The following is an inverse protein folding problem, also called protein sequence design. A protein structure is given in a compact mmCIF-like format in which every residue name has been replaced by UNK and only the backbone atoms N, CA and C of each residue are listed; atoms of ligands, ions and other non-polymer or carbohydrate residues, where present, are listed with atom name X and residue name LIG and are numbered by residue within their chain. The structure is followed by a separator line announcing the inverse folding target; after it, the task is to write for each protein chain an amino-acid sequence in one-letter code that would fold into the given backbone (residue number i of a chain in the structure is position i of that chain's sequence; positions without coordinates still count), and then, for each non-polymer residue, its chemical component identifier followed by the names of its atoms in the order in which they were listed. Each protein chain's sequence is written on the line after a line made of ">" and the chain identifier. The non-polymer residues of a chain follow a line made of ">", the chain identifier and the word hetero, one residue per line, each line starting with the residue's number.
data_IF_682734251525
#
_entry.id   IF_682734251525
#
_cell.length_a   1.000
_cell.length_b   1.000
_cell.length_c   1.000
_cell.angle_alpha   90.00
_cell.angle_beta   90.00
_cell.angle_gamma   90.00
#
_symmetry.space_group_name_H-M   'P 1'
#
loop_
_entity.id
_entity.type
_entity.pdbx_description
1 polymer ?
#
# COMPACT_ATOMS: atom_id res chain seq x y z
N UNK A 1 -71.94 20.11 18.38
CA UNK A 1 -70.68 21.10 18.48
C UNK A 1 -68.91 20.75 18.23
N UNK A 2 -68.46 21.02 17.19
CA UNK A 2 -67.26 20.77 16.97
C UNK A 2 -66.03 19.68 17.39
N UNK A 3 -66.06 18.38 16.34
CA UNK A 3 -64.78 17.75 16.24
C UNK A 3 -63.61 18.24 15.67
N UNK A 4 -62.51 18.11 16.68
CA UNK A 4 -61.31 18.53 16.35
C UNK A 4 -60.57 17.41 15.60
N UNK A 5 -60.19 17.43 14.81
CA UNK A 5 -58.92 17.08 13.74
C UNK A 5 -57.24 17.05 14.68
N UNK A 6 -56.82 16.18 14.78
CA UNK A 6 -55.07 16.31 15.33
C UNK A 6 -54.29 16.23 14.12
N UNK A 7 -53.69 16.81 13.33
CA UNK A 7 -53.14 16.73 12.16
C UNK A 7 -51.08 16.51 13.02
N UNK A 8 -50.69 15.52 12.94
CA UNK A 8 -49.50 15.04 13.37
C UNK A 8 -48.86 14.84 11.80
N UNK A 9 -47.77 16.01 11.75
CA UNK A 9 -46.66 16.36 10.81
C UNK A 9 -45.54 15.14 10.91
N UNK A 10 -45.32 13.89 10.93
CA UNK A 10 -44.08 13.13 10.53
C UNK A 10 -42.90 13.53 10.17
N UNK A 11 -41.88 14.35 10.39
CA UNK A 11 -40.94 14.51 9.50
C UNK A 11 -39.74 13.58 9.35
N UNK A 12 -39.45 13.48 8.24
CA UNK A 12 -38.68 11.94 7.78
C UNK A 12 -37.30 12.31 7.49
N UNK A 13 -36.19 12.31 8.93
CA UNK A 13 -34.93 12.12 8.59
C UNK A 13 -34.08 11.79 7.58
N UNK A 14 -33.68 12.24 6.73
CA UNK A 14 -32.76 11.55 5.98
C UNK A 14 -31.34 11.21 6.50
N UNK A 15 -30.50 10.43 7.02
CA UNK A 15 -28.96 10.59 7.74
C UNK A 15 -28.59 10.51 6.12
N UNK A 16 -28.06 11.42 5.91
CA UNK A 16 -26.90 10.96 4.64
C UNK A 16 -25.69 10.90 5.72
N UNK A 17 -25.14 9.40 5.29
CA UNK A 17 -23.70 9.19 5.90
C UNK A 17 -22.44 9.79 4.81
N UNK A 18 -22.07 11.30 5.33
CA UNK A 18 -21.00 11.48 4.56
C UNK A 18 -19.84 10.19 5.06
N UNK A 19 -19.83 9.09 4.11
CA UNK A 19 -18.63 8.58 3.59
C UNK A 19 -16.99 9.53 3.70
N UNK A 20 -16.38 9.74 4.91
CA UNK A 20 -15.12 10.17 4.56
C UNK A 20 -13.93 9.16 3.73
N UNK A 21 -13.79 9.41 2.43
CA UNK A 21 -13.26 8.27 2.32
C UNK A 21 -11.85 8.43 2.16
N UNK A 22 -10.92 7.88 3.01
CA UNK A 22 -9.50 8.08 3.24
C UNK A 22 -8.73 8.16 1.51
N UNK A 23 -8.72 9.15 1.18
CA UNK A 23 -7.36 8.93 0.00
C UNK A 23 -6.22 8.54 -0.33
N UNK A 24 -5.86 7.32 0.61
CA UNK A 24 -5.56 6.72 0.54
C UNK A 24 -5.84 4.95 1.09
N UNK A 25 -7.34 4.85 0.84
CA UNK A 25 -7.94 3.47 0.87
C UNK A 25 -7.53 2.88 -0.13
N UNK A 26 -6.82 3.56 -1.38
CA UNK A 26 -6.45 2.34 -2.58
C UNK A 26 -5.14 2.12 -2.47
N UNK A 27 -4.23 2.83 -1.64
CA UNK A 27 -2.96 2.41 -1.59
C UNK A 27 -3.11 1.13 -0.42
N UNK A 28 -3.96 0.45 -0.04
CA UNK A 28 -3.86 -1.28 0.34
C UNK A 28 -3.01 -0.85 1.60
N UNK A 29 -2.93 -0.06 2.77
CA UNK A 29 -1.69 -0.09 3.29
C UNK A 29 0.32 -0.30 3.01
N UNK A 30 0.02 0.36 1.79
CA UNK A 30 1.64 0.25 1.34
C UNK A 30 2.03 1.55 1.86
N UNK A 31 3.14 1.44 2.98
CA UNK A 31 3.50 2.55 3.84
C UNK A 31 4.31 3.92 2.88
N UNK A 32 4.55 3.21 1.59
CA UNK A 32 5.41 4.13 0.30
C UNK A 32 4.67 3.90 -0.86
N UNK A 33 4.30 4.61 -1.66
CA UNK A 33 3.80 4.30 -3.01
C UNK A 33 3.65 5.60 -3.76
N UNK A 34 3.96 5.21 -5.13
CA UNK A 34 4.86 5.85 -5.67
C UNK A 34 4.51 5.56 -7.18
N UNK A 35 4.16 6.71 -8.35
CA UNK A 35 3.84 6.26 -9.71
C UNK A 35 5.18 6.03 -10.47
N UNK A 36 5.91 6.66 -10.43
CA UNK A 36 7.25 6.40 -10.88
C UNK A 36 8.28 5.27 -10.16
N UNK A 37 9.89 5.43 -10.43
CA UNK A 37 10.91 5.12 -9.51
C UNK A 37 11.44 5.75 -8.56
N UNK A 38 12.12 5.04 -7.63
CA UNK A 38 12.68 5.50 -6.55
C UNK A 38 14.41 4.97 -6.61
N UNK A 39 15.01 5.96 -6.03
CA UNK A 39 16.41 6.08 -5.50
C UNK A 39 16.30 5.86 -4.24
N UNK A 40 16.74 4.41 -3.32
CA UNK A 40 16.78 4.14 -1.79
C UNK A 40 18.16 3.80 -1.47
N UNK A 41 18.86 4.61 -0.56
CA UNK A 41 20.08 4.73 0.23
C UNK A 41 20.50 3.24 1.04
N UNK A 42 19.89 3.66 2.03
CA UNK A 42 20.26 3.02 3.55
C UNK A 42 19.09 2.22 4.08
N UNK A 43 19.30 1.75 5.28
CA UNK A 43 18.23 1.48 6.09
C UNK A 43 16.90 0.69 5.40
N UNK A 44 15.77 1.58 6.36
CA UNK A 44 14.53 0.35 5.98
C UNK A 44 13.68 1.02 6.04
N UNK A 45 12.67 0.52 5.96
CA UNK A 45 10.95 0.74 5.84
C UNK A 45 10.10 0.12 6.44
N UNK A 46 9.16 1.02 7.78
CA UNK A 46 8.30 -0.34 8.79
C UNK A 46 7.23 -1.11 8.20
N UNK A 47 6.89 -0.58 6.84
CA UNK A 47 5.90 -1.17 5.76
C UNK A 47 6.38 -1.55 4.70
N UNK A 48 5.62 -2.28 4.16
CA UNK A 48 5.64 -2.36 2.52
C UNK A 48 5.43 -1.35 1.35
N UNK A 49 6.14 -1.66 0.24
CA UNK A 49 6.58 -0.14 -0.35
C UNK A 49 5.97 -0.46 -1.80
N UNK A 50 5.38 0.15 -2.62
CA UNK A 50 5.00 -0.05 -3.90
C UNK A 50 5.66 0.92 -4.84
N UNK A 51 6.40 0.74 -5.97
CA UNK A 51 6.28 1.74 -7.37
C UNK A 51 5.78 1.77 -8.52
N UNK A 52 5.95 2.02 -9.28
CA UNK A 52 5.44 1.73 -10.82
C UNK A 52 7.08 1.53 -11.43
N UNK A 53 8.10 2.27 -11.14
CA UNK A 53 9.17 2.62 -12.21
C UNK A 53 10.17 1.55 -11.39
N UNK A 54 11.82 1.87 -11.83
CA UNK A 54 12.48 1.08 -11.70
C UNK A 54 12.98 1.39 -9.97
N UNK A 55 13.44 0.38 -9.17
CA UNK A 55 13.94 0.66 -8.08
C UNK A 55 15.65 0.92 -7.90
N UNK A 56 16.42 1.55 -8.05
CA UNK A 56 17.75 2.08 -7.69
C UNK A 56 18.10 1.73 -6.73
N UNK A 57 19.04 0.97 -6.07
CA UNK A 57 19.45 0.76 -5.15
C UNK A 57 20.73 1.74 -5.16
N UNK A 58 21.11 2.69 -3.74
CA UNK A 58 22.30 3.47 -3.48
C UNK A 58 23.06 2.71 -2.16
N UNK A 59 22.47 2.18 -1.27
CA UNK A 59 23.00 1.07 -0.71
C UNK A 59 22.02 -0.51 -0.52
N UNK A 60 22.53 -1.05 0.70
CA UNK A 60 20.96 -2.45 0.69
C UNK A 60 20.13 -1.73 1.59
N UNK A 61 18.91 -2.33 1.47
CA UNK A 61 18.12 -2.06 1.81
C UNK A 61 16.84 -2.97 2.05
N UNK A 62 16.24 -2.29 3.78
CA UNK A 62 15.66 -3.34 4.05
C UNK A 62 13.70 -2.88 3.91
N UNK A 63 12.84 -3.57 3.99
CA UNK A 63 11.27 -3.51 4.22
C UNK A 63 10.70 -4.15 4.68
N UNK A 64 9.11 -3.87 4.76
CA UNK A 64 8.55 -4.74 6.17
C UNK A 64 8.85 -5.22 6.93
N UNK A 65 9.95 -4.07 7.47
CA UNK A 65 10.87 -4.54 9.24
C UNK A 65 9.84 -4.18 10.58
N UNK A 66 8.12 -3.71 9.91
CA UNK A 66 7.62 -4.04 11.77
C UNK A 66 6.21 -4.39 11.07
N UNK A 67 5.29 -3.64 10.02
CA UNK A 67 4.31 -4.18 9.26
C UNK A 67 3.72 -4.41 7.93
N UNK A 68 2.89 -5.04 7.53
CA UNK A 68 2.70 -5.92 6.19
C UNK A 68 1.34 -4.71 5.77
N UNK A 69 1.34 -4.87 4.87
CA UNK A 69 0.27 -4.07 3.81
C UNK A 69 -1.06 -5.22 3.61
N UNK A 70 -1.99 -5.01 3.05
CA UNK A 70 -3.42 -6.09 3.03
C UNK A 70 -2.81 -6.79 1.91
N UNK A 71 -2.78 -5.95 0.43
CA UNK A 71 -2.36 -6.76 -0.73
C UNK A 71 -1.72 -7.86 -0.39
N UNK A 72 -2.01 -9.40 -0.51
CA UNK A 72 -1.23 -10.31 -0.72
C UNK A 72 -1.46 -11.36 -1.93
N UNK A 73 -0.64 -12.30 -2.21
CA UNK A 73 -0.88 -13.30 -3.44
C UNK A 73 -0.33 -14.81 -2.73
N UNK A 74 -1.66 -16.01 -2.81
CA UNK A 74 -1.82 -16.52 -2.29
C UNK A 74 -1.67 -16.92 -0.35
N UNK A 75 -2.37 -15.51 -0.45
CA UNK A 75 -2.39 -15.28 1.80
C UNK A 75 -0.63 -14.94 1.80
N UNK A 76 -0.11 -14.83 1.19
CA UNK A 76 1.31 -14.38 1.82
C UNK A 76 0.96 -12.26 1.24
N UNK A 77 1.77 -11.86 2.56
CA UNK A 77 1.68 -10.17 2.06
C UNK A 77 2.30 -9.88 1.09
N UNK A 78 1.90 -8.95 0.35
CA UNK A 78 3.12 -8.11 -0.73
C UNK A 78 4.21 -7.19 0.28
N UNK A 79 5.60 -7.45 0.26
CA UNK A 79 6.28 -6.35 1.03
C UNK A 79 6.92 -5.24 0.27
N UNK A 80 7.51 -5.69 -1.30
CA UNK A 80 7.69 -5.03 -2.09
C UNK A 80 7.15 -5.07 -3.44
N UNK A 81 6.67 -3.90 -4.08
CA UNK A 81 6.06 -4.04 -5.89
C UNK A 81 6.89 -3.30 -6.18
N UNK A 82 8.05 -3.70 -7.39
CA UNK A 82 8.46 -2.87 -8.19
C UNK A 82 7.82 -3.42 -9.72
N UNK A 83 7.20 -1.90 -10.00
CA UNK A 83 6.67 -2.02 -11.83
C UNK A 83 7.81 -2.43 -13.10
N UNK A 84 8.80 -1.64 -12.78
CA UNK A 84 10.30 -2.19 -13.32
C UNK A 84 10.79 -3.10 -12.76
N UNK A 85 12.30 -2.49 -12.79
CA UNK A 85 13.30 -3.74 -12.60
C UNK A 85 14.19 -3.00 -11.17
N UNK A 86 15.10 -4.21 -10.84
CA UNK A 86 15.86 -3.42 -9.66
C UNK A 86 17.26 -3.23 -10.11
N UNK A 87 17.68 -2.12 -10.10
CA UNK A 87 19.12 -1.60 -10.36
C UNK A 87 19.99 -1.72 -9.22
N UNK A 88 20.56 -2.74 -9.15
CA UNK A 88 21.67 -3.59 -8.05
C UNK A 88 23.04 -2.86 -8.39
N UNK A 89 23.76 -1.80 -7.14
CA UNK A 89 25.32 -1.70 -7.72
C UNK A 89 26.22 -3.03 -6.74
N UNK A 90 27.20 -3.00 -6.69
CA UNK A 90 28.51 -3.92 -6.23
C UNK A 90 27.44 -4.93 -4.59
N UNK A 91 27.43 -5.72 -4.35
CA UNK A 91 26.80 -5.79 -2.86
C UNK A 91 25.49 -6.11 -2.39
N UNK A 92 24.97 -4.85 -3.10
CA UNK A 92 23.93 -4.52 -2.41
C UNK A 92 22.60 -5.59 -3.02
N UNK A 93 21.62 -5.28 -1.87
CA UNK A 93 19.95 -6.62 -1.82
C UNK A 93 19.22 -5.44 -1.06
N UNK A 94 18.12 -6.41 -1.61
CA UNK A 94 16.81 -5.76 -1.05
C UNK A 94 16.32 -7.00 0.29
N UNK A 95 16.31 -6.82 1.41
CA UNK A 95 16.01 -7.39 2.61
C UNK A 95 14.44 -7.17 2.99
N UNK A 96 13.77 -8.47 2.57
CA UNK A 96 12.24 -8.39 2.54
C UNK A 96 11.93 -9.04 4.07
N UNK A 97 11.08 -8.73 5.16
CA UNK A 97 10.86 -8.60 6.32
C UNK A 97 9.72 -9.03 6.36
N UNK A 98 8.82 -9.93 8.09
CA UNK A 98 7.92 -10.45 7.70
C UNK A 98 7.25 -11.80 6.80
N UNK A 99 8.01 -12.26 6.39
CA UNK A 99 7.29 -13.52 5.36
C UNK A 99 7.08 -13.04 3.88
N UNK A 100 7.19 -12.07 3.63
CA UNK A 100 6.93 -10.67 3.00
C UNK A 100 7.00 -11.57 1.50
N UNK A 101 6.28 -11.34 0.17
CA UNK A 101 6.56 -11.31 -1.02
C UNK A 101 6.93 -10.13 -2.12
N UNK A 102 8.17 -10.43 -2.82
CA UNK A 102 8.29 -9.27 -3.88
C UNK A 102 7.39 -9.64 -5.21
N UNK A 103 7.03 -8.75 -5.89
CA UNK A 103 6.76 -8.58 -7.37
C UNK A 103 7.57 -7.59 -8.05
N UNK A 104 8.44 -8.41 -8.92
CA UNK A 104 9.03 -7.40 -9.94
C UNK A 104 8.82 -7.25 -11.70
N UNK A 105 8.66 -6.44 -11.89
CA UNK A 105 7.68 -6.45 -13.81
C UNK A 105 8.52 -6.80 -14.34
N UNK A 106 10.09 -6.28 -14.47
CA UNK A 106 11.38 -7.31 -14.60
C UNK A 106 12.50 -7.25 -13.87
N UNK A 107 12.54 -8.82 -13.90
CA UNK A 107 13.04 -9.71 -12.97
C UNK A 107 14.66 -9.96 -13.66
N UNK A 108 15.13 -9.12 -14.61
CA UNK A 108 15.92 -9.64 -15.10
C UNK A 108 17.62 -9.06 -14.27
N UNK A 109 18.46 -9.92 -13.91
CA UNK A 109 19.46 -9.71 -12.35
C UNK A 109 19.16 -9.68 -11.65
N UNK A 110 17.92 -9.91 -11.02
CA UNK A 110 17.35 -10.11 -9.92
C UNK A 110 17.42 -11.88 -9.33
N UNK A 111 17.71 -11.94 -8.28
CA UNK A 111 17.41 -13.31 -7.66
C UNK A 111 16.77 -13.66 -6.49
N UNK A 112 16.78 -14.21 -6.09
CA UNK A 112 15.93 -14.63 -4.71
C UNK A 112 16.43 -16.24 -4.19
N UNK A 113 17.28 -15.55 -3.40
CA UNK A 113 17.52 -16.83 -2.18
C UNK A 113 17.19 -16.48 -0.67
#
# INVERSE_FOLDING_TARGET
>A
MKRFITSTAFCLFVILFANAQSPTAPALNFNVFLENGASLTNNETEGPVAMGGNLTLSGSYQVSTQSVGTYSVQNVPVSLVVGGRIVYGNGQRVQVNSNGYVKIGDSTASYVW
#
